data_IF_621638824180
#
_entry.id   IF_621638824180
#
_cell.length_a   1.000
_cell.length_b   1.000
_cell.length_c   1.000
_cell.angle_alpha   90.00
_cell.angle_beta   90.00
_cell.angle_gamma   90.00
#
_symmetry.space_group_name_H-M   'P 1'
#
loop_
_entity.id
_entity.type
_entity.pdbx_description
1 polymer ?
#
# COMPACT_ATOMS: atom_id res chain seq x y z
N UNK A 1 -12.26 31.77 -68.38
CA UNK A 1 -11.87 32.71 -67.36
C UNK A 1 -12.41 32.18 -66.37
N UNK A 2 -11.14 31.78 -65.81
CA UNK A 2 -11.24 30.65 -64.18
C UNK A 2 -11.82 31.86 -63.35
N UNK A 3 -12.66 31.28 -62.14
CA UNK A 3 -13.48 31.63 -61.37
C UNK A 3 -12.78 31.06 -60.07
N UNK A 4 -11.98 31.60 -59.42
CA UNK A 4 -11.67 30.44 -58.53
C UNK A 4 -12.11 30.30 -57.01
N UNK A 5 -12.69 29.22 -56.73
CA UNK A 5 -13.55 29.42 -54.81
C UNK A 5 -12.41 29.22 -54.13
N UNK A 6 -12.98 30.98 -53.21
CA UNK A 6 -11.91 30.44 -52.27
C UNK A 6 -12.71 30.43 -50.78
N UNK A 7 -12.95 28.59 -50.55
CA UNK A 7 -13.46 28.35 -49.63
C UNK A 7 -12.66 28.54 -48.19
N UNK A 8 -12.82 29.23 -47.68
CA UNK A 8 -12.55 29.28 -45.64
C UNK A 8 -12.54 28.57 -44.99
N UNK A 9 -11.96 27.79 -44.78
CA UNK A 9 -11.86 26.37 -43.69
C UNK A 9 -11.37 27.14 -42.59
N UNK A 10 -12.38 27.38 -41.43
CA UNK A 10 -12.83 27.78 -40.19
C UNK A 10 -12.62 26.70 -39.10
N UNK A 11 -11.41 26.40 -39.12
CA UNK A 11 -10.71 25.44 -38.15
C UNK A 11 -11.38 25.80 -36.91
N UNK A 12 -12.32 25.23 -36.10
CA UNK A 12 -13.16 25.63 -34.70
C UNK A 12 -12.02 24.97 -33.91
N UNK A 13 -10.73 25.40 -33.39
CA UNK A 13 -9.96 25.14 -32.12
C UNK A 13 -10.81 24.57 -30.30
N UNK A 14 -11.46 23.61 -30.95
CA UNK A 14 -11.84 23.19 -29.11
C UNK A 14 -10.77 22.63 -28.82
N UNK A 15 -10.24 23.74 -27.83
CA UNK A 15 -9.10 23.98 -26.74
C UNK A 15 -10.17 22.92 -25.66
N UNK A 16 -10.22 21.58 -25.84
CA UNK A 16 -10.94 20.84 -24.33
C UNK A 16 -9.61 21.17 -23.40
N UNK A 17 -10.21 22.38 -22.27
CA UNK A 17 -9.49 21.97 -20.56
C UNK A 17 -9.81 21.20 -20.33
N UNK A 18 -9.09 20.14 -20.32
CA UNK A 18 -8.84 18.88 -19.41
C UNK A 18 -8.62 19.60 -18.04
N UNK A 19 -9.03 19.89 -17.34
CA UNK A 19 -9.33 20.43 -15.94
C UNK A 19 -8.78 19.22 -15.02
N UNK A 20 -7.32 18.77 -15.25
CA UNK A 20 -7.59 17.40 -14.44
C UNK A 20 -7.45 18.49 -12.73
N UNK A 21 -8.40 18.41 -12.49
CA UNK A 21 -7.87 18.58 -10.75
C UNK A 21 -7.55 17.42 -10.07
N UNK A 22 -6.25 18.19 -10.01
CA UNK A 22 -5.34 17.34 -9.27
C UNK A 22 -5.54 17.12 -7.21
N UNK A 23 -7.02 17.08 -6.79
CA UNK A 23 -7.09 16.47 -5.62
C UNK A 23 -6.78 15.20 -5.31
N UNK A 24 -5.76 14.77 -4.89
CA UNK A 24 -5.01 12.94 -4.95
C UNK A 24 -6.44 12.26 -4.40
N UNK A 25 -6.88 11.85 -5.31
CA UNK A 25 -7.85 10.25 -5.28
C UNK A 25 -6.39 9.43 -4.65
N UNK A 26 -6.68 8.47 -3.93
CA UNK A 26 -5.97 7.21 -3.79
C UNK A 26 -5.94 6.32 -4.59
N UNK A 27 -4.87 5.78 -5.23
CA UNK A 27 -4.94 4.86 -6.95
C UNK A 27 -5.71 4.01 -6.07
N UNK A 28 -6.12 3.20 -7.36
CA UNK A 28 -7.26 2.35 -7.64
C UNK A 28 -6.30 0.73 -8.38
N UNK A 29 -6.35 -0.52 -7.72
CA UNK A 29 -5.93 -1.81 -8.22
C UNK A 29 -7.39 -2.38 -8.88
N UNK A 30 -7.46 -2.76 -9.60
CA UNK A 30 -8.97 -4.27 -9.54
C UNK A 30 -8.16 -5.16 -9.61
N UNK A 31 -8.26 -5.82 -8.94
CA UNK A 31 -8.67 -7.58 -8.68
C UNK A 31 -9.80 -8.09 -9.22
N UNK A 32 -9.32 -9.60 -9.91
CA UNK A 32 -10.90 -10.25 -10.34
C UNK A 32 -10.89 -11.40 -9.48
N UNK A 33 -12.11 -11.47 -8.50
CA UNK A 33 -12.71 -12.83 -7.92
C UNK A 33 -12.31 -14.06 -8.86
N UNK A 34 -12.10 -15.64 -8.06
CA UNK A 34 -12.22 -16.05 -9.22
C UNK A 34 -13.91 -16.69 -9.65
N UNK A 35 -13.69 -17.62 -10.85
CA UNK A 35 -14.76 -17.89 -11.14
C UNK A 35 -16.28 -18.17 -10.78
N UNK A 36 -16.28 -18.61 -9.37
CA UNK A 36 -16.72 -18.97 -8.18
C UNK A 36 -17.46 -17.54 -7.17
N UNK A 37 -16.81 -17.08 -7.62
CA UNK A 37 -17.29 -15.29 -7.02
C UNK A 37 -16.04 -15.44 -5.33
N UNK A 38 -15.63 -16.34 -5.57
CA UNK A 38 -14.64 -16.76 -4.05
C UNK A 38 -13.60 -15.67 -4.54
N UNK A 39 -12.71 -15.38 -3.24
CA UNK A 39 -11.19 -14.73 -3.10
C UNK A 39 -10.41 -14.88 -1.85
N UNK A 40 -9.37 -15.62 -2.23
CA UNK A 40 -8.12 -16.05 -1.12
C UNK A 40 -7.17 -14.92 -1.18
N UNK A 41 -6.82 -14.89 0.33
CA UNK A 41 -5.45 -13.74 0.15
C UNK A 41 -4.74 -14.35 1.54
N UNK A 42 -3.22 -14.22 1.33
CA UNK A 42 -2.26 -14.41 2.50
C UNK A 42 -2.17 -12.73 3.54
N UNK A 43 -1.80 -12.73 4.34
CA UNK A 43 -1.58 -11.49 5.08
C UNK A 43 -0.39 -12.05 5.98
N UNK A 44 0.56 -11.00 5.97
CA UNK A 44 1.78 -11.31 6.29
C UNK A 44 2.51 -9.38 7.02
N UNK A 45 3.29 -9.57 7.70
CA UNK A 45 3.70 -8.16 8.28
C UNK A 45 5.32 -8.28 8.74
N UNK A 46 6.39 -7.55 9.08
CA UNK A 46 7.21 -7.76 9.76
C UNK A 46 8.50 -8.49 9.51
N UNK A 47 8.42 -8.71 7.80
CA UNK A 47 8.96 -10.05 7.39
C UNK A 47 10.58 -9.73 7.23
N UNK A 48 11.11 -9.04 6.69
CA UNK A 48 12.31 -9.12 5.48
C UNK A 48 13.40 -9.21 6.64
N UNK A 49 13.88 -10.67 6.50
CA UNK A 49 15.50 -10.60 7.46
C UNK A 49 16.39 -11.30 7.06
N UNK A 50 16.49 -11.57 5.24
CA UNK A 50 17.52 -12.04 4.45
C UNK A 50 17.08 -13.92 4.31
N UNK A 51 16.15 -14.02 5.20
CA UNK A 51 15.95 -15.22 5.23
C UNK A 51 15.97 -15.77 6.73
N UNK A 52 15.89 -15.20 7.69
CA UNK A 52 16.84 -15.18 9.21
C UNK A 52 15.28 -15.01 10.59
N UNK A 53 14.99 -15.32 11.57
CA UNK A 53 14.40 -14.92 12.18
C UNK A 53 12.63 -15.77 11.75
N UNK A 54 13.01 -16.96 11.39
CA UNK A 54 11.86 -17.85 10.55
C UNK A 54 11.55 -17.66 9.30
N UNK A 55 11.99 -16.43 9.22
CA UNK A 55 10.82 -15.95 7.65
C UNK A 55 11.00 -16.69 6.74
N UNK A 56 12.62 -17.61 6.39
CA UNK A 56 12.27 -19.07 5.24
C UNK A 56 11.16 -19.87 5.54
N UNK A 57 11.34 -20.25 7.18
CA UNK A 57 10.22 -21.07 7.27
C UNK A 57 8.71 -21.15 7.48
N UNK A 58 8.30 -19.20 7.75
CA UNK A 58 7.33 -18.89 7.53
C UNK A 58 6.63 -18.86 5.95
N UNK A 59 7.54 -18.31 5.36
CA UNK A 59 7.65 -18.69 3.56
C UNK A 59 7.06 -19.99 3.18
N UNK A 60 7.78 -20.90 3.62
CA UNK A 60 7.74 -22.10 3.07
C UNK A 60 6.04 -22.71 3.68
N UNK A 61 5.78 -22.22 4.70
CA UNK A 61 4.09 -22.84 5.40
C UNK A 61 3.44 -21.88 4.12
N UNK A 62 3.87 -20.54 4.06
CA UNK A 62 2.80 -19.71 3.21
C UNK A 62 2.85 -20.25 2.46
N UNK A 63 3.54 -20.60 1.26
CA UNK A 63 3.84 -21.62 -0.03
C UNK A 63 2.82 -22.86 0.00
N UNK A 64 3.08 -23.59 0.64
CA UNK A 64 1.54 -24.37 1.11
C UNK A 64 0.60 -24.68 0.85
N UNK A 65 -0.10 -22.94 1.60
CA UNK A 65 -1.15 -22.76 1.98
C UNK A 65 -1.86 -22.36 0.90
N UNK A 66 -0.29 -21.08 0.65
CA UNK A 66 -1.08 -19.99 -0.53
C UNK A 66 -1.43 -21.06 -2.32
N UNK A 67 -1.06 -22.21 -2.61
CA UNK A 67 -1.05 -23.87 -3.80
C UNK A 67 -2.13 -23.99 -3.01
N UNK A 68 -2.22 -24.62 -1.84
CA UNK A 68 -4.04 -25.36 -1.30
C UNK A 68 -4.90 -24.60 -1.73
N UNK A 69 -5.08 -23.23 -1.08
CA UNK A 69 -6.10 -22.35 -1.13
C UNK A 69 -6.15 -21.58 -2.95
N UNK A 70 -4.96 -21.73 -3.67
CA UNK A 70 -4.51 -21.31 -4.83
C UNK A 70 -5.21 -19.62 -4.22
N UNK A 71 -4.27 -18.75 -3.56
CA UNK A 71 -4.84 -17.26 -3.49
C UNK A 71 -4.50 -16.62 -4.98
N UNK A 72 -5.48 -15.33 -4.40
CA UNK A 72 -5.72 -14.62 -5.37
C UNK A 72 -4.41 -13.73 -5.37
N UNK A 73 -3.94 -13.36 -4.18
CA UNK A 73 -2.57 -12.18 -4.05
C UNK A 73 -2.16 -12.48 -2.38
N UNK A 74 -1.14 -11.86 -2.44
CA UNK A 74 -0.52 -11.35 -0.89
C UNK A 74 -0.58 -9.89 -0.27
N UNK A 75 -1.11 -9.85 0.90
CA UNK A 75 -1.42 -8.37 1.69
C UNK A 75 -0.25 -8.12 3.08
N UNK A 76 0.96 -7.19 2.58
CA UNK A 76 1.76 -7.07 3.73
C UNK A 76 1.37 -5.90 4.19
N UNK A 77 1.03 -5.85 5.26
CA UNK A 77 1.31 -4.56 6.08
C UNK A 77 2.26 -3.74 6.27
N UNK A 78 3.84 -4.21 6.12
CA UNK A 78 4.76 -2.99 6.16
C UNK A 78 5.55 -3.96 7.39
N UNK A 79 7.06 -3.13 7.30
CA UNK A 79 7.94 -3.71 7.86
C UNK A 79 8.52 -4.34 6.92
N UNK A 80 8.50 -4.30 5.86
CA UNK A 80 9.22 -5.08 4.42
C UNK A 80 10.36 -5.41 4.76
N UNK A 81 11.06 -4.44 5.00
CA UNK A 81 12.64 -5.08 5.42
C UNK A 81 13.30 -4.41 6.62
N UNK A 82 13.73 -5.16 7.69
CA UNK A 82 14.37 -4.61 8.65
C UNK A 82 16.20 -4.92 8.63
N UNK A 83 16.92 -3.76 9.86
CA UNK A 83 16.06 -3.25 10.37
C UNK A 83 16.06 -2.04 9.85
N UNK A 84 16.72 -1.16 8.80
CA UNK A 84 16.34 0.08 8.25
C UNK A 84 16.25 0.42 7.43
N UNK A 85 14.89 -0.22 6.47
CA UNK A 85 14.28 -0.28 5.01
C UNK A 85 15.94 -0.50 4.04
N UNK A 86 15.48 -0.46 2.67
CA UNK A 86 16.24 -0.61 2.35
C UNK A 86 17.05 0.58 2.06
N UNK A 87 18.61 0.64 1.39
CA UNK A 87 19.10 2.19 0.95
C UNK A 87 19.21 2.60 0.17
N UNK A 88 18.58 2.16 -0.94
CA UNK A 88 18.36 2.61 -2.34
C UNK A 88 17.56 0.86 -3.16
N UNK A 89 17.52 1.42 -4.47
CA UNK A 89 16.64 0.37 -5.64
C UNK A 89 17.81 -0.79 -5.79
N UNK A 90 18.90 -0.76 -5.63
CA UNK A 90 20.06 -1.25 -5.42
C UNK A 90 20.41 -2.07 -4.82
N UNK A 91 19.84 -1.99 -3.89
CA UNK A 91 19.68 -2.86 -2.15
C UNK A 91 19.81 -4.38 -2.31
N UNK A 92 20.96 -4.76 -1.85
CA UNK A 92 20.51 -6.14 -2.19
C UNK A 92 19.50 -7.37 -1.12
N UNK A 93 19.15 -6.67 -0.19
CA UNK A 93 18.04 -6.99 0.77
C UNK A 93 16.72 -7.10 0.09
N UNK A 94 16.63 -6.39 -0.86
CA UNK A 94 15.31 -6.80 -2.08
C UNK A 94 15.51 -8.21 -2.23
N UNK A 95 16.66 -8.48 -3.01
CA UNK A 95 17.13 -9.92 -3.35
C UNK A 95 16.96 -10.86 -2.99
N UNK A 96 17.41 -10.54 -1.30
CA UNK A 96 17.18 -11.29 -0.17
C UNK A 96 16.24 -11.48 0.97
N UNK A 97 15.79 -11.00 0.75
CA UNK A 97 14.60 -10.40 1.71
C UNK A 97 13.25 -10.81 0.98
N UNK A 98 13.09 -10.88 0.04
CA UNK A 98 12.08 -10.63 -1.12
C UNK A 98 11.95 -11.90 -2.26
N UNK A 99 12.47 -10.83 -2.95
CA UNK A 99 13.07 -12.36 -4.27
C UNK A 99 13.20 -13.62 -3.95
N UNK A 100 14.11 -13.89 -3.63
CA UNK A 100 14.71 -15.16 -3.12
C UNK A 100 14.27 -15.94 -2.20
N UNK A 101 13.44 -15.41 -1.07
CA UNK A 101 12.54 -16.08 -0.10
C UNK A 101 11.47 -16.69 -0.71
N UNK A 102 10.65 -15.83 -1.31
CA UNK A 102 9.06 -16.31 -1.55
C UNK A 102 8.84 -16.73 -3.43
N UNK A 103 9.62 -17.99 -2.98
CA UNK A 103 10.38 -18.97 -4.47
C UNK A 103 9.34 -19.82 -4.93
N UNK A 104 8.31 -20.00 -3.79
CA UNK A 104 7.13 -21.15 -3.90
C UNK A 104 6.08 -20.75 -5.20
N UNK A 105 5.93 -21.75 -6.03
CA UNK A 105 4.74 -21.47 -6.83
C UNK A 105 3.28 -20.72 -6.70
N UNK A 106 2.72 -21.02 -5.22
CA UNK A 106 2.18 -20.77 -4.36
C UNK A 106 1.63 -19.44 -3.94
N UNK A 107 2.93 -18.68 -4.46
CA UNK A 107 3.54 -17.37 -4.16
C UNK A 107 3.72 -16.51 -5.25
N UNK A 108 3.92 -16.68 -6.65
CA UNK A 108 4.18 -16.31 -7.53
C UNK A 108 2.50 -15.52 -7.83
N UNK A 109 2.01 -14.70 -7.25
CA UNK A 109 0.72 -13.83 -6.78
C UNK A 109 1.28 -12.43 -6.50
N UNK A 110 0.72 -11.36 -7.15
CA UNK A 110 0.60 -9.97 -7.11
C UNK A 110 0.96 -9.87 -5.36
N UNK A 111 1.75 -9.22 -4.92
CA UNK A 111 1.50 -8.38 -3.54
C UNK A 111 1.70 -7.17 -3.21
N UNK A 112 0.67 -6.71 -2.47
CA UNK A 112 0.13 -5.59 -1.86
C UNK A 112 0.64 -5.24 -0.85
N UNK A 113 1.47 -4.15 -0.92
CA UNK A 113 2.08 -3.72 0.37
C UNK A 113 2.08 -2.52 1.01
N UNK A 114 1.96 -2.36 1.97
CA UNK A 114 2.67 -0.90 2.58
C UNK A 114 4.01 -0.57 3.25
N UNK A 115 4.02 0.66 3.75
CA UNK A 115 5.56 1.06 4.83
C UNK A 115 4.90 0.83 5.87
N UNK A 116 6.02 0.28 6.82
CA UNK A 116 6.24 0.13 7.84
C UNK A 116 7.19 1.01 8.86
N UNK A 117 7.50 1.02 10.40
CA UNK A 117 8.23 2.17 10.34
C UNK A 117 9.52 1.83 10.44
N UNK A 118 10.35 0.56 9.93
CA UNK A 118 11.36 0.03 9.65
C UNK A 118 12.02 0.61 8.18
N UNK A 119 10.96 0.90 7.02
CA UNK A 119 10.91 0.71 6.46
C UNK A 119 11.35 2.41 5.77
N UNK A 120 11.05 3.32 6.85
CA UNK A 120 11.19 4.79 6.97
C UNK A 120 12.21 4.99 7.37
N UNK A 121 13.34 4.21 8.22
CA UNK A 121 14.22 4.10 8.43
C UNK A 121 15.86 4.12 7.23
N UNK A 122 15.17 3.68 5.97
CA UNK A 122 15.90 3.66 4.96
C UNK A 122 15.27 4.30 4.02
N UNK A 123 15.61 4.29 2.71
CA UNK A 123 15.20 4.96 1.66
C UNK A 123 13.93 4.24 1.27
N UNK A 124 13.01 5.37 1.37
CA UNK A 124 11.17 4.96 1.47
C UNK A 124 10.66 4.85 -0.66
N UNK A 125 11.47 6.18 -1.29
CA UNK A 125 11.33 5.89 -2.18
C UNK A 125 11.59 4.99 -3.36
N UNK A 126 12.75 4.09 -2.40
CA UNK A 126 12.99 2.59 -3.57
C UNK A 126 12.28 1.58 -3.27
N UNK A 127 11.37 1.82 -2.34
CA UNK A 127 10.16 0.42 -2.40
C UNK A 127 9.50 1.16 -3.25
N UNK A 128 8.77 2.56 -3.25
CA UNK A 128 8.00 2.77 -4.32
C UNK A 128 8.15 2.27 -5.28
N UNK A 129 9.24 2.78 -5.80
CA UNK A 129 9.85 2.62 -7.34
C UNK A 129 9.42 1.88 -7.98
N UNK A 130 9.07 1.92 -9.49
CA UNK A 130 8.49 0.92 -10.51
C UNK A 130 9.77 0.99 -10.74
N UNK A 131 10.84 0.69 -10.34
CA UNK A 131 12.13 0.01 -10.67
C UNK A 131 12.08 -1.52 -9.99
N UNK A 132 12.23 -1.64 -8.82
CA UNK A 132 11.63 -2.65 -7.69
C UNK A 132 10.57 -3.81 -8.32
N UNK A 133 9.21 -3.24 -8.93
CA UNK A 133 8.37 -3.34 -9.85
C UNK A 133 8.80 -4.23 -10.94
N UNK A 134 9.72 -3.60 -11.46
CA UNK A 134 10.38 -4.39 -12.81
C UNK A 134 11.16 -5.17 -12.70
N UNK A 135 12.04 -5.37 -11.12
CA UNK A 135 12.71 -6.42 -10.81
C UNK A 135 11.89 -7.43 -10.51
N UNK A 136 11.15 -7.57 -9.89
CA UNK A 136 10.02 -8.82 -9.97
C UNK A 136 8.80 -7.75 -9.94
N UNK A 137 7.68 -8.61 -10.79
CA UNK A 137 6.86 -7.85 -11.33
C UNK A 137 5.43 -8.44 -9.95
N UNK A 138 5.76 -9.42 -8.84
CA UNK A 138 5.09 -9.52 -7.76
C UNK A 138 4.85 -8.50 -6.64
N UNK A 139 6.16 -7.41 -6.85
CA UNK A 139 6.36 -6.27 -5.91
C UNK A 139 5.13 -5.18 -5.72
N UNK A 140 4.33 -4.72 -5.63
CA UNK A 140 3.65 -3.58 -5.31
C UNK A 140 3.86 -2.89 -3.92
N UNK A 141 4.20 -1.71 -3.95
CA UNK A 141 4.58 -0.74 -2.68
C UNK A 141 3.90 0.42 -3.02
N UNK A 142 3.17 0.87 -2.47
CA UNK A 142 2.68 2.18 -2.00
C UNK A 142 2.38 2.84 -0.71
N UNK A 143 2.47 4.18 -0.71
CA UNK A 143 2.35 5.11 1.17
C UNK A 143 0.47 4.48 0.95
N UNK A 144 -0.63 4.80 0.52
CA UNK A 144 -1.75 4.49 0.43
C UNK A 144 -2.58 4.30 -1.02
N UNK A 145 -3.36 2.97 -0.76
CA UNK A 145 -4.23 2.86 -2.04
C UNK A 145 -5.11 2.21 -1.62
N UNK A 146 -6.00 1.84 -2.73
CA UNK A 146 -6.95 1.10 -2.93
C UNK A 146 -6.86 -0.30 -3.70
N UNK A 147 -6.97 -1.67 -3.06
CA UNK A 147 -7.48 -2.69 -3.94
C UNK A 147 -8.98 -3.00 -3.96
N UNK A 148 -9.72 -3.20 -4.84
CA UNK A 148 -10.94 -3.27 -5.70
C UNK A 148 -11.15 -4.59 -6.25
N UNK A 149 -11.03 -5.90 -5.57
CA UNK A 149 -11.92 -7.21 -5.62
C UNK A 149 -12.97 -7.18 -6.00
N UNK A 150 -14.30 -6.66 -6.04
CA UNK A 150 -15.23 -6.43 -6.52
C UNK A 150 -16.57 -6.79 -4.75
N UNK A 151 -16.39 -7.69 -4.90
CA UNK A 151 -17.12 -7.97 -3.24
C UNK A 151 -16.50 -7.70 -2.22
N UNK A 152 -14.98 -7.17 -2.07
CA UNK A 152 -14.46 -6.27 -1.48
C UNK A 152 -13.24 -5.29 -1.81
N UNK A 153 -13.19 -4.21 -0.79
CA UNK A 153 -11.92 -2.96 -1.42
C UNK A 153 -11.18 -3.44 0.16
N UNK A 154 -10.03 -3.12 -0.10
CA UNK A 154 -8.95 -3.05 0.52
C UNK A 154 -8.31 -1.65 0.98
N UNK A 155 -8.33 -1.07 1.51
CA UNK A 155 -7.84 0.48 1.67
C UNK A 155 -6.53 0.57 2.80
N UNK A 156 -5.39 0.46 1.81
CA UNK A 156 -4.15 0.39 2.20
C UNK A 156 -3.55 1.65 2.84
N UNK A 157 -3.07 2.53 4.16
CA UNK A 157 -2.93 3.49 4.71
C UNK A 157 -1.84 3.41 5.51
N UNK A 158 -1.19 4.51 5.18
CA UNK A 158 0.53 4.96 5.53
C UNK A 158 0.00 5.40 7.13
N UNK A 159 0.53 4.46 7.90
CA UNK A 159 0.35 4.99 9.58
C UNK A 159 1.66 5.35 9.64
N UNK A 160 2.77 4.99 9.20
CA UNK A 160 3.90 5.70 10.18
C UNK A 160 3.72 7.30 10.12
N UNK A 161 3.31 8.02 9.43
CA UNK A 161 3.35 9.26 9.49
C UNK A 161 2.21 9.48 10.75
N UNK A 162 1.40 8.75 11.49
CA UNK A 162 0.26 9.25 12.49
C UNK A 162 1.54 9.35 14.31
N UNK A 163 2.50 8.98 13.63
CA UNK A 163 3.17 8.47 15.25
C UNK A 163 4.00 9.66 15.86
N UNK A 164 3.86 10.13 16.83
CA UNK A 164 4.38 11.27 17.33
C UNK A 164 5.77 11.49 17.30
N UNK A 165 5.57 10.20 18.25
CA UNK A 165 7.36 9.50 18.65
C UNK A 165 8.23 9.59 17.46
N UNK A 166 7.99 9.06 16.85
CA UNK A 166 8.80 9.19 15.11
C UNK A 166 9.64 10.55 14.90
N UNK A 167 8.76 11.63 15.38
CA UNK A 167 9.22 13.04 15.01
C UNK A 167 9.64 13.87 16.05
N UNK A 168 8.97 13.39 16.98
CA UNK A 168 8.98 14.01 18.52
C UNK A 168 10.67 13.38 19.50
N UNK A 169 10.93 12.01 19.15
CA UNK A 169 11.68 11.13 19.96
C UNK A 169 12.46 9.69 19.01
N UNK A 170 13.03 9.85 18.26
CA UNK A 170 12.77 8.82 17.33
C UNK A 170 14.18 8.03 17.99
N UNK A 171 14.65 8.34 19.12
CA UNK A 171 15.75 7.34 19.95
C UNK A 171 17.08 7.12 19.09
N UNK A 172 17.31 7.79 18.11
CA UNK A 172 18.46 7.70 17.52
C UNK A 172 18.28 7.33 15.77
N UNK A 173 17.20 6.79 15.99
CA UNK A 173 16.87 6.50 14.39
C UNK A 173 16.75 7.26 13.77
N UNK A 174 16.65 7.46 12.43
CA UNK A 174 16.75 8.34 11.25
C UNK A 174 15.43 8.45 10.78
N UNK A 175 14.63 9.18 10.23
CA UNK A 175 13.67 8.31 9.32
C UNK A 175 13.70 9.31 8.11
N UNK A 176 13.23 8.73 7.14
CA UNK A 176 13.04 9.40 5.36
C UNK A 176 11.74 10.25 5.95
N UNK A 177 11.48 11.29 5.78
CA UNK A 177 10.45 12.32 5.82
C UNK A 177 9.74 12.41 4.30
N UNK A 178 10.91 12.32 3.23
CA UNK A 178 10.45 12.57 1.96
C UNK A 178 8.79 12.06 1.74
N UNK A 179 8.42 13.50 0.95
CA UNK A 179 6.91 13.20 0.43
C UNK A 179 5.72 13.09 1.42
N UNK A 180 6.17 13.35 2.73
CA UNK A 180 5.12 13.18 3.97
C UNK A 180 5.13 14.49 4.71
N UNK A 181 5.89 15.62 4.26
CA UNK A 181 6.26 16.74 4.59
C UNK A 181 5.66 17.78 4.04
N UNK A 182 4.83 18.80 4.14
CA UNK A 182 4.46 18.93 6.08
C UNK A 182 3.51 18.28 6.63
N UNK A 183 3.58 17.49 7.70
CA UNK A 183 3.29 16.04 8.01
C UNK A 183 1.79 16.45 8.56
N UNK A 184 1.15 17.50 9.19
CA UNK A 184 -0.20 18.03 9.46
C UNK A 184 -0.98 17.67 8.09
N UNK A 185 -0.55 18.66 6.74
CA UNK A 185 -1.26 18.76 5.20
C UNK A 185 -1.24 17.72 4.88
N UNK A 186 -0.19 16.18 5.54
CA UNK A 186 -0.40 15.22 4.55
C UNK A 186 -1.53 14.33 5.25
N UNK A 187 -1.21 14.16 6.77
CA UNK A 187 -2.61 13.72 7.36
C UNK A 187 -3.86 13.96 7.17
N UNK A 188 -3.99 15.42 6.95
CA UNK A 188 -5.41 16.18 6.71
C UNK A 188 -6.13 15.59 5.11
N UNK A 189 -4.87 15.19 4.19
CA UNK A 189 -5.68 14.79 2.81
C UNK A 189 -5.70 13.48 3.28
N UNK A 190 -4.32 12.33 3.67
CA UNK A 190 -4.89 11.24 3.93
C UNK A 190 -6.17 10.96 4.16
N UNK A 191 -6.63 11.32 6.06
CA UNK A 191 -7.58 10.95 6.32
C UNK A 191 -8.84 11.66 5.68
N UNK A 192 -8.98 12.71 4.90
CA UNK A 192 -9.68 13.09 4.37
C UNK A 192 -10.48 12.21 2.74
N UNK A 193 -9.52 11.72 1.73
CA UNK A 193 -9.42 10.94 0.89
C UNK A 193 -9.63 9.17 1.01
N UNK A 194 -8.89 8.68 2.70
CA UNK A 194 -9.89 7.73 3.33
C UNK A 194 -11.56 7.52 3.62
N UNK A 195 -11.82 8.85 3.86
CA UNK A 195 -13.10 8.96 4.20
C UNK A 195 -13.95 9.33 3.18
N UNK A 196 -13.45 9.48 2.25
CA UNK A 196 -14.21 9.65 1.07
C UNK A 196 -14.22 8.36 0.39
N UNK A 197 -13.05 7.17 -0.14
CA UNK A 197 -13.12 7.03 -0.38
C UNK A 197 -13.92 5.44 0.27
N UNK A 198 -14.12 5.22 1.38
CA UNK A 198 -14.87 4.80 2.17
C UNK A 198 -16.33 4.98 2.36
N UNK A 199 -16.55 5.85 1.87
CA UNK A 199 -18.20 6.64 1.98
C UNK A 199 -18.40 6.07 1.02
N UNK A 200 -18.06 6.45 -0.41
CA UNK A 200 -18.18 6.03 -1.40
C UNK A 200 -18.02 4.44 -2.14
N UNK A 201 -16.94 3.74 -1.49
CA UNK A 201 -17.11 2.41 -1.19
C UNK A 201 -18.67 1.56 -1.63
N UNK A 202 -18.93 0.76 -2.65
CA UNK A 202 -19.97 0.07 -2.32
C UNK A 202 -19.80 -1.69 -1.92
N UNK A 203 -18.67 -1.91 -1.86
CA UNK A 203 -18.03 -3.18 -1.66
C UNK A 203 -19.10 -3.23 -0.41
N UNK A 204 -19.08 -4.58 -0.36
CA UNK A 204 -19.97 -5.55 0.68
C UNK A 204 -18.35 -5.60 1.90
N UNK A 205 -17.45 -6.23 1.78
CA UNK A 205 -16.84 -5.79 2.74
C UNK A 205 -15.41 -4.76 2.48
N UNK A 206 -15.03 -4.15 3.72
CA UNK A 206 -14.10 -3.07 3.90
C UNK A 206 -13.10 -3.34 4.39
N UNK A 207 -12.10 -3.29 4.30
CA UNK A 207 -10.83 -3.88 5.02
C UNK A 207 -9.93 -2.80 5.11
N UNK A 208 -9.27 -2.17 6.26
CA UNK A 208 -8.56 -1.35 6.08
C UNK A 208 -6.88 -1.62 6.72
N UNK A 209 -6.32 -1.72 5.50
CA UNK A 209 -4.76 -2.83 6.12
C UNK A 209 -3.56 -1.04 6.60
N UNK A 210 -3.07 -1.36 7.47
CA UNK A 210 -2.12 -0.29 7.92
C UNK A 210 -0.47 -1.06 8.66
N UNK A 211 0.53 -1.11 8.91
CA UNK A 211 1.35 -0.96 9.67
C UNK A 211 1.17 -0.28 11.14
N UNK A 212 0.38 0.12 11.75
CA UNK A 212 0.36 0.29 13.30
C UNK A 212 -0.90 0.15 13.68
N UNK A 213 -0.98 -0.69 15.09
CA UNK A 213 -2.13 -1.29 15.82
C UNK A 213 -3.10 -0.33 16.14
N UNK A 214 -4.51 -0.07 15.85
CA UNK A 214 -5.50 0.87 16.45
C UNK A 214 -5.59 0.32 17.36
N UNK A 215 -5.91 -1.05 17.99
CA UNK A 215 -5.80 -2.36 19.16
C UNK A 215 -4.76 -3.40 19.46
N UNK A 216 -3.92 -3.37 20.07
CA UNK A 216 -3.15 -4.52 20.61
C UNK A 216 -3.34 -5.12 21.84
N UNK A 217 -2.56 -5.96 22.27
CA UNK A 217 -2.36 -6.91 23.66
C UNK A 217 -0.57 -6.87 23.67
N UNK A 218 -0.30 -7.01 22.22
CA UNK A 218 0.96 -6.73 22.18
C UNK A 218 2.26 -5.50 22.61
N UNK A 219 3.40 -6.05 22.44
CA UNK A 219 4.46 -5.15 22.99
C UNK A 219 4.53 -4.27 22.23
N UNK A 220 4.05 -3.37 21.26
CA UNK A 220 3.90 -2.20 20.97
C UNK A 220 2.39 -1.65 21.24
N UNK A 221 1.30 -2.03 22.05
CA UNK A 221 0.38 -1.64 22.17
C UNK A 221 -0.23 -0.97 21.63
N UNK A 222 -1.40 0.28 21.65
CA UNK A 222 -2.72 0.91 21.08
C UNK A 222 -1.64 1.88 20.34
N UNK A 223 -1.98 2.66 19.27
CA UNK A 223 -1.59 3.82 18.67
C UNK A 223 -2.31 4.70 19.21
N UNK A 224 -2.40 5.55 20.01
CA UNK A 224 -2.97 6.07 19.83
C UNK A 224 -3.73 7.53 19.23
N UNK A 225 -2.98 8.03 17.93
CA UNK A 225 -3.22 9.06 17.55
C UNK A 225 -3.83 8.50 16.08
N UNK A 226 -3.76 6.83 16.06
CA UNK A 226 -4.74 6.63 14.98
C UNK A 226 -6.33 5.98 15.56
N UNK A 227 -6.38 5.87 16.66
CA UNK A 227 -7.34 6.08 17.74
C UNK A 227 -7.94 6.84 17.65
N UNK A 228 -7.67 8.65 17.74
CA UNK A 228 -8.23 9.23 17.70
C UNK A 228 -8.33 10.09 16.20
N UNK A 229 -7.44 9.85 15.37
CA UNK A 229 -7.76 10.41 14.14
C UNK A 229 -8.47 9.44 13.06
N UNK A 230 -7.74 8.37 13.17
CA UNK A 230 -8.39 7.52 12.24
C UNK A 230 -9.40 6.43 12.35
N UNK A 231 -9.40 6.31 13.71
CA UNK A 231 -10.45 4.60 14.06
C UNK A 231 -11.88 5.46 14.13
N UNK A 232 -12.46 6.79 13.94
CA UNK A 232 -13.84 7.24 13.94
C UNK A 232 -14.47 7.68 12.57
N UNK A 233 -13.53 7.58 11.55
CA UNK A 233 -13.38 7.42 9.82
C UNK A 233 -14.00 6.01 9.77
N UNK A 234 -13.48 4.70 10.45
CA UNK A 234 -13.47 3.51 9.77
C UNK A 234 -14.74 2.76 10.80
N UNK A 235 -14.82 3.43 11.73
CA UNK A 235 -16.27 2.74 12.80
C UNK A 235 -17.19 3.26 12.31
N UNK A 236 -17.74 4.43 12.25
CA UNK A 236 -18.51 5.01 11.26
C UNK A 236 -19.03 4.22 10.36
N UNK A 237 -18.70 3.23 9.50
CA UNK A 237 -18.84 2.87 8.44
C UNK A 237 -18.95 1.26 8.33
N UNK A 238 -19.02 0.47 9.06
CA UNK A 238 -18.81 -1.30 9.24
C UNK A 238 -17.77 -1.52 8.83
N UNK A 239 -16.88 -1.25 8.98
CA UNK A 239 -15.08 -1.40 8.17
C UNK A 239 -14.49 -2.46 9.24
N UNK A 240 -14.03 -3.41 8.84
CA UNK A 240 -12.70 -4.00 9.53
C UNK A 240 -11.02 -3.37 9.40
N UNK A 241 -10.62 -3.80 10.54
CA UNK A 241 -8.81 -2.92 10.35
C UNK A 241 -8.35 -4.41 10.42
N UNK A 242 -7.38 -4.25 10.18
CA UNK A 242 -6.52 -5.74 9.87
C UNK A 242 -4.88 -5.33 9.94
N UNK A 243 -3.97 -5.40 10.78
CA UNK A 243 -3.14 -5.63 11.19
C UNK A 243 -2.54 -7.14 12.01
N UNK A 244 -1.33 -7.95 11.09
CA UNK A 244 -0.96 -8.81 11.93
C UNK A 244 -0.72 -8.52 13.52
N UNK A 245 0.01 -9.49 14.43
CA UNK A 245 0.07 -9.05 15.49
C UNK A 245 1.33 -9.88 15.73
#
# INVERSE_FOLDING_TARGET
MAVVWNGLLVLGLVLGFCLVSSLGELELFAESPKGDGSLAFLVVGDWGRRGNYNQTEVAHQMGIIGEKLDIDFVVSTGDNFYEDGLTGVDDPAFQESFVNIYTHPGLQKQWYSVLGNHDYRGDVEAQLSPILRKMDSRWLCLRSFIVNAEIVELFFVDTTPFVDKYFTKPKGDVYDWSGVLPRKRYLSNLLRDVDLALRESRAKWKIVVGHHTIKSAGHHKNTDELGAQLLPIIQVLSTRFIKNI
#
